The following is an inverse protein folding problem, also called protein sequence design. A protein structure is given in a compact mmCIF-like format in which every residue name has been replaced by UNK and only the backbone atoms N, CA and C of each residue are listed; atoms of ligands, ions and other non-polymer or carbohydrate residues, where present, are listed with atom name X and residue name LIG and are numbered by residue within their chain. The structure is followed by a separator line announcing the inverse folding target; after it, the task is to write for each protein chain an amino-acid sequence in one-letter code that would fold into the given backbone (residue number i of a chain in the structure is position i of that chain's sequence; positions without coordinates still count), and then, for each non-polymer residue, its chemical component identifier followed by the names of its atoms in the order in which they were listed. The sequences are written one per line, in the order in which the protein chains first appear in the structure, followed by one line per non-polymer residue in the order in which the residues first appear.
data_IF_067963815052
#
_entry.id   IF_067963815052
#
_cell.length_a   1.000
_cell.length_b   1.000
_cell.length_c   1.000
_cell.angle_alpha   90.00
_cell.angle_beta   90.00
_cell.angle_gamma   90.00
#
_symmetry.space_group_name_H-M   'P 1'
#
loop_
_entity.id
_entity.type
_entity.pdbx_description
1 polymer ?
#
# COMPACT_ATOMS: atom_id res chain seq x y z
N UNK A 1 9.08 13.49 -20.10
CA UNK A 1 9.04 11.94 -20.11
C UNK A 1 9.52 11.65 -18.82
N UNK A 2 8.35 10.64 -18.17
CA UNK A 2 8.54 10.37 -17.04
C UNK A 2 9.47 9.31 -16.63
N UNK A 3 10.29 8.59 -15.60
CA UNK A 3 10.89 7.37 -15.62
C UNK A 3 10.12 5.73 -16.12
N UNK A 4 8.67 6.04 -15.09
CA UNK A 4 7.52 5.40 -14.97
C UNK A 4 7.31 5.18 -16.70
N UNK A 5 6.76 6.33 -17.63
CA UNK A 5 6.38 6.32 -18.82
C UNK A 5 7.47 5.33 -19.49
N UNK A 6 8.76 5.68 -19.69
CA UNK A 6 9.82 4.68 -20.05
C UNK A 6 9.32 3.64 -19.62
N UNK A 7 9.54 2.76 -18.87
CA UNK A 7 9.14 1.63 -18.21
C UNK A 7 8.18 0.85 -18.52
N UNK A 8 6.82 1.59 -18.76
CA UNK A 8 5.18 1.25 -18.94
C UNK A 8 5.57 0.43 -20.30
N UNK A 9 6.04 0.27 -21.46
CA UNK A 9 5.90 -0.85 -22.32
C UNK A 9 6.58 -2.28 -21.67
N UNK A 10 7.93 -2.69 -20.87
CA UNK A 10 8.14 -3.46 -20.18
C UNK A 10 6.88 -4.47 -19.49
N UNK A 11 6.26 -3.29 -18.43
CA UNK A 11 5.49 -3.76 -17.70
C UNK A 11 3.83 -4.20 -18.41
N UNK A 12 3.20 -3.61 -19.36
CA UNK A 12 2.27 -3.77 -20.60
C UNK A 12 2.90 -5.22 -20.96
N UNK A 13 4.17 -5.48 -21.78
CA UNK A 13 4.66 -6.54 -22.14
C UNK A 13 4.16 -7.86 -21.08
N UNK A 14 5.28 -8.04 -20.30
CA UNK A 14 5.35 -9.24 -19.04
C UNK A 14 3.22 -9.42 -18.48
N UNK A 15 2.29 -8.23 -18.01
CA UNK A 15 1.11 -8.70 -18.10
C UNK A 15 0.30 -8.96 -19.65
N UNK A 16 0.90 -9.17 -20.43
CA UNK A 16 0.42 -9.59 -21.23
C UNK A 16 0.60 -10.71 -21.68
N UNK A 17 2.47 -11.24 -21.10
CA UNK A 17 2.70 -12.64 -21.24
C UNK A 17 2.18 -13.34 -20.32
N UNK A 18 1.92 -12.81 -19.41
CA UNK A 18 0.94 -13.34 -18.01
C UNK A 18 -0.79 -13.75 -18.36
N UNK A 19 -0.95 -12.66 -19.06
CA UNK A 19 -2.55 -12.86 -19.69
C UNK A 19 -2.56 -14.11 -20.51
N UNK A 20 -1.41 -14.30 -21.43
CA UNK A 20 -1.70 -15.36 -22.28
C UNK A 20 -1.49 -16.96 -21.64
N UNK A 21 -0.47 -17.13 -20.89
CA UNK A 21 -0.41 -18.38 -19.78
C UNK A 21 -1.80 -18.20 -19.35
N UNK A 22 -2.58 -17.57 -18.66
CA UNK A 22 -3.57 -17.97 -18.36
C UNK A 22 -4.80 -18.22 -18.72
N UNK A 23 -4.99 -17.86 -20.50
CA UNK A 23 -5.25 -18.23 -21.59
C UNK A 23 -5.45 -19.85 -22.16
N UNK A 24 -4.48 -20.00 -21.31
CA UNK A 24 -4.28 -21.37 -22.24
C UNK A 24 -3.34 -22.34 -22.80
N UNK A 25 -2.90 -23.40 -23.25
CA UNK A 25 -1.75 -23.55 -24.04
C UNK A 25 -1.72 -23.79 -25.63
N UNK A 26 -2.67 -23.68 -26.19
CA UNK A 26 -2.62 -23.00 -27.87
C UNK A 26 -2.71 -21.89 -28.49
N UNK A 27 -2.74 -20.56 -27.44
CA UNK A 27 -1.94 -19.84 -27.81
C UNK A 27 -0.78 -19.63 -27.17
N UNK A 28 -0.01 -20.48 -26.37
CA UNK A 28 1.16 -20.33 -25.94
C UNK A 28 2.15 -20.83 -26.96
N UNK A 29 2.03 -21.85 -27.31
CA UNK A 29 2.78 -22.46 -28.52
C UNK A 29 2.99 -21.80 -29.98
N UNK A 30 2.15 -20.52 -29.92
CA UNK A 30 2.44 -19.45 -31.12
C UNK A 30 3.27 -18.41 -30.58
N UNK A 31 3.75 -18.75 -29.28
CA UNK A 31 4.55 -17.05 -29.10
C UNK A 31 6.45 -17.88 -29.54
N UNK A 32 7.15 -17.49 -30.25
CA UNK A 32 8.26 -17.77 -30.95
C UNK A 32 9.24 -17.29 -29.54
N UNK A 33 10.18 -17.95 -28.96
CA UNK A 33 11.45 -17.51 -27.94
C UNK A 33 12.14 -16.52 -28.53
N UNK A 34 12.73 -16.65 -30.03
CA UNK A 34 13.73 -15.76 -30.91
C UNK A 34 13.37 -14.56 -30.97
N UNK A 35 12.16 -14.67 -31.13
CA UNK A 35 11.11 -13.48 -31.72
C UNK A 35 10.73 -12.93 -30.57
N UNK A 36 10.40 -13.29 -29.09
CA UNK A 36 10.18 -12.31 -28.39
C UNK A 36 11.37 -12.07 -27.45
N UNK A 37 12.99 -12.92 -27.88
CA UNK A 37 14.08 -12.01 -27.02
C UNK A 37 14.09 -11.03 -28.16
N UNK A 38 14.16 -10.73 -29.12
CA UNK A 38 14.25 -9.87 -30.20
C UNK A 38 13.47 -8.52 -29.93
N UNK A 39 11.91 -9.07 -29.81
CA UNK A 39 11.49 -7.87 -29.33
C UNK A 39 11.54 -7.30 -27.74
N UNK A 40 12.34 -8.01 -26.95
CA UNK A 40 12.23 -7.70 -25.52
C UNK A 40 13.75 -6.36 -26.01
N UNK A 41 14.62 -7.21 -26.47
CA UNK A 41 15.65 -6.49 -26.95
C UNK A 41 15.74 -4.99 -27.75
N UNK A 42 14.85 -4.67 -28.47
CA UNK A 42 14.49 -3.64 -28.73
C UNK A 42 13.62 -2.78 -27.92
N UNK A 43 12.82 -3.17 -27.32
CA UNK A 43 12.06 -2.51 -25.85
C UNK A 43 13.29 -1.94 -25.12
N UNK A 44 14.62 -2.60 -24.82
CA UNK A 44 15.76 -1.81 -23.98
C UNK A 44 16.61 -0.75 -25.02
N UNK A 45 16.72 -1.06 -26.11
CA UNK A 45 17.43 -0.36 -26.94
C UNK A 45 16.39 0.97 -27.59
N UNK A 46 15.18 0.99 -27.47
CA UNK A 46 13.96 1.90 -27.95
C UNK A 46 13.96 2.89 -26.28
N UNK A 47 14.01 2.25 -25.36
CA UNK A 47 14.29 2.97 -23.78
C UNK A 47 15.65 3.19 -23.89
N UNK A 48 16.82 3.20 -24.41
CA UNK A 48 17.78 3.79 -24.40
C UNK A 48 18.03 4.92 -25.31
N UNK A 49 17.27 5.07 -26.12
CA UNK A 49 17.24 6.05 -27.05
C UNK A 49 16.28 6.97 -26.75
N UNK A 50 15.16 6.58 -26.49
CA UNK A 50 14.16 8.20 -25.49
C UNK A 50 14.93 8.70 -24.77
N UNK A 51 15.36 7.69 -23.35
CA UNK A 51 16.51 8.35 -22.22
C UNK A 51 17.02 9.08 -22.67
N UNK A 52 18.21 8.69 -23.68
CA UNK A 52 19.54 9.82 -23.86
C UNK A 52 19.05 11.24 -24.54
N UNK A 53 17.45 11.39 -25.12
CA UNK A 53 16.83 12.67 -24.96
C UNK A 53 16.74 13.56 -23.92
N UNK A 54 17.37 13.55 -22.71
CA UNK A 54 17.04 14.00 -21.42
C UNK A 54 18.85 13.55 -20.29
N UNK A 55 19.14 14.46 -20.57
CA UNK A 55 20.64 13.91 -19.35
C UNK A 55 20.15 13.89 -18.01
N UNK A 56 18.75 13.82 -17.43
CA UNK A 56 18.61 13.51 -16.09
C UNK A 56 18.09 12.10 -16.43
N UNK A 57 17.38 11.66 -17.18
CA UNK A 57 16.20 10.73 -17.61
C UNK A 57 17.14 9.52 -17.36
N UNK A 58 18.39 10.13 -18.66
CA UNK A 58 19.91 8.82 -19.70
C UNK A 58 20.48 8.44 -17.74
N UNK A 59 20.49 9.46 -16.58
CA UNK A 59 21.03 8.91 -15.49
C UNK A 59 20.21 8.02 -14.48
N UNK A 60 18.75 8.21 -14.39
CA UNK A 60 17.90 7.15 -13.99
C UNK A 60 18.05 6.26 -14.77
N UNK A 61 17.58 6.01 -15.69
CA UNK A 61 17.34 4.76 -16.50
C UNK A 61 19.00 3.70 -16.51
N UNK A 62 20.05 3.97 -16.59
CA UNK A 62 21.29 3.78 -16.03
C UNK A 62 20.81 2.79 -14.34
N UNK A 63 20.61 3.32 -13.41
CA UNK A 63 20.28 2.78 -12.56
C UNK A 63 19.04 2.05 -12.57
N UNK A 64 18.50 1.80 -13.34
CA UNK A 64 16.78 1.11 -13.34
C UNK A 64 17.33 -0.12 -14.22
N UNK A 65 17.55 0.60 -15.80
CA UNK A 65 17.93 -0.72 -16.63
C UNK A 65 18.19 -2.01 -16.31
N UNK A 66 19.01 -2.42 -15.15
CA UNK A 66 19.94 -3.66 -14.67
C UNK A 66 18.59 -4.33 -13.84
N UNK A 67 18.36 -3.55 -12.58
CA UNK A 67 16.60 -3.82 -12.24
C UNK A 67 15.89 -4.39 -13.11
N UNK A 68 15.22 -3.60 -14.23
CA UNK A 68 15.00 -4.01 -15.33
C UNK A 68 14.62 -5.69 -15.76
N UNK A 69 16.16 -5.69 -16.24
CA UNK A 69 16.35 -6.91 -16.56
C UNK A 69 16.06 -8.09 -15.97
N UNK A 70 16.56 -7.87 -14.65
CA UNK A 70 15.82 -9.04 -13.61
C UNK A 70 14.75 -9.55 -13.63
N UNK A 71 13.66 -8.56 -13.78
CA UNK A 71 12.76 -8.23 -13.48
C UNK A 71 11.99 -9.20 -14.59
N UNK A 72 12.10 -8.64 -16.12
CA UNK A 72 11.43 -9.40 -16.99
C UNK A 72 12.55 -10.71 -17.38
N UNK A 73 13.21 -11.00 -16.89
CA UNK A 73 14.02 -12.50 -17.14
C UNK A 73 13.17 -13.75 -16.36
N UNK A 74 13.32 -13.18 -14.88
CA UNK A 74 12.13 -13.75 -13.67
C UNK A 74 10.75 -14.21 -13.90
N UNK A 75 9.81 -12.60 -14.19
CA UNK A 75 8.91 -12.87 -15.00
C UNK A 75 8.79 -13.70 -16.38
N UNK A 76 9.32 -13.88 -17.28
CA UNK A 76 9.20 -14.99 -18.05
C UNK A 76 9.46 -16.24 -18.22
N UNK A 77 10.31 -16.05 -17.02
CA UNK A 77 10.92 -17.79 -16.69
C UNK A 77 9.92 -18.30 -15.72
N UNK A 78 8.79 -17.36 -15.05
CA UNK A 78 7.90 -18.01 -14.21
C UNK A 78 6.27 -17.58 -14.96
N UNK A 79 6.35 -17.36 -16.27
CA UNK A 79 4.92 -16.63 -16.53
C UNK A 79 3.97 -18.14 -16.79
N UNK A 80 4.64 -19.35 -16.70
CA UNK A 80 4.27 -20.84 -16.89
C UNK A 80 3.89 -20.81 -18.55
N UNK A 81 4.20 -20.48 -19.48
CA UNK A 81 4.85 -20.71 -20.90
C UNK A 81 5.54 -21.49 -21.48
N UNK A 82 5.59 -22.65 -22.42
CA UNK A 82 6.28 -23.28 -22.92
C UNK A 82 8.06 -22.61 -23.66
N UNK A 83 7.99 -21.22 -23.80
CA UNK A 83 9.13 -20.99 -24.22
C UNK A 83 9.84 -20.69 -22.44
N UNK A 84 9.21 -20.57 -21.01
CA UNK A 84 9.93 -20.30 -20.03
C UNK A 84 11.34 -21.43 -20.08
N UNK A 85 11.00 -22.36 -20.28
CA UNK A 85 12.46 -23.14 -20.19
C UNK A 85 13.64 -23.18 -20.97
N UNK A 86 13.34 -22.31 -22.00
CA UNK A 86 14.42 -21.65 -23.36
C UNK A 86 14.99 -20.94 -22.93
N UNK A 87 14.06 -19.52 -22.51
CA UNK A 87 14.21 -18.62 -21.53
C UNK A 87 15.44 -18.65 -20.50
N UNK A 88 14.95 -19.38 -19.52
CA UNK A 88 15.62 -19.23 -18.51
C UNK A 88 17.19 -20.62 -18.83
N UNK A 89 17.39 -20.80 -19.81
CA UNK A 89 18.96 -20.65 -20.02
C UNK A 89 19.59 -20.02 -20.95
N UNK A 90 18.78 -19.28 -21.66
CA UNK A 90 19.57 -17.79 -21.93
C UNK A 90 18.93 -16.90 -21.49
N UNK A 91 18.87 -16.24 -20.19
CA UNK A 91 18.05 -15.35 -19.43
C UNK A 91 19.19 -14.05 -20.06
N UNK A 92 18.64 -12.86 -20.29
CA UNK A 92 19.26 -11.65 -20.54
C UNK A 92 20.44 -10.92 -19.62
N UNK A 93 20.03 -11.53 -18.57
CA UNK A 93 21.20 -10.91 -17.02
C UNK A 93 22.31 -11.44 -17.55
N UNK A 94 22.66 -13.05 -18.36
CA UNK A 94 23.50 -13.88 -18.77
C UNK A 94 25.02 -13.01 -19.32
N UNK A 95 23.87 -12.45 -20.27
CA UNK A 95 24.94 -11.21 -21.30
C UNK A 95 25.10 -10.32 -20.81
N UNK A 96 25.05 -9.66 -19.57
CA UNK A 96 25.55 -8.78 -18.66
C UNK A 96 26.42 -9.22 -17.76
N UNK A 97 26.74 -10.60 -18.08
CA UNK A 97 27.79 -11.27 -16.68
C UNK A 97 27.27 -11.55 -15.31
N UNK A 98 25.78 -11.16 -15.20
CA UNK A 98 25.05 -10.92 -14.07
C UNK A 98 24.26 -12.54 -13.52
N UNK A 99 24.97 -13.32 -12.96
CA UNK A 99 24.43 -14.64 -12.71
C UNK A 99 23.70 -14.65 -11.26
N UNK A 100 23.40 -13.96 -10.32
CA UNK A 100 22.98 -13.52 -8.94
C UNK A 100 21.86 -12.27 -9.31
N UNK A 101 21.20 -12.23 -10.44
CA UNK A 101 20.28 -10.70 -10.62
C UNK A 101 19.53 -10.97 -9.89
N UNK A 102 18.93 -12.33 -8.99
CA UNK A 102 17.62 -11.98 -8.21
C UNK A 102 18.44 -11.23 -6.68
N UNK A 103 19.19 -11.54 -6.39
CA UNK A 103 19.48 -10.79 -4.95
C UNK A 103 20.49 -9.48 -5.44
N UNK A 104 21.69 -9.29 -6.24
CA UNK A 104 21.15 -8.06 -6.59
C UNK A 104 20.39 -6.90 -6.86
N UNK A 105 19.01 -7.43 -7.50
CA UNK A 105 17.63 -6.81 -7.54
C UNK A 105 17.39 -5.77 -5.76
N UNK A 106 17.26 -6.96 -4.99
CA UNK A 106 17.36 -6.60 -3.62
C UNK A 106 18.46 -5.36 -3.10
N UNK A 107 20.11 -5.22 -3.25
CA UNK A 107 20.85 -4.61 -3.26
C UNK A 107 21.05 -3.42 -3.99
N UNK A 108 20.29 -3.06 -4.74
CA UNK A 108 20.02 -1.90 -5.77
C UNK A 108 18.53 -1.10 -4.75
N UNK A 109 17.71 -2.20 -4.71
CA UNK A 109 16.66 -1.63 -3.89
C UNK A 109 16.72 -1.20 -3.02
N UNK A 110 17.86 -1.47 -1.98
CA UNK A 110 18.29 -0.99 -0.82
C UNK A 110 18.68 0.23 -0.67
N UNK A 111 19.97 0.61 -1.56
CA UNK A 111 20.89 1.43 -1.97
C UNK A 111 19.72 2.57 -2.59
N UNK A 112 18.78 2.22 -3.19
CA UNK A 112 17.70 3.56 -3.50
C UNK A 112 16.90 3.74 -2.48
N UNK A 113 16.42 2.75 -1.29
CA UNK A 113 15.56 3.38 -0.78
C UNK A 113 16.64 4.31 0.63
N UNK A 114 18.21 3.81 0.98
CA UNK A 114 18.84 4.51 1.41
C UNK A 114 19.18 6.05 1.06
N UNK A 115 19.23 6.41 -0.56
CA UNK A 115 18.78 7.43 -0.77
C UNK A 115 17.87 8.55 -1.01
N UNK A 116 17.57 9.67 -0.40
CA UNK A 116 16.72 10.59 0.14
C UNK A 116 16.19 11.40 -1.26
N UNK A 117 17.24 11.50 -2.50
CA UNK A 117 16.54 12.21 -3.29
C UNK A 117 15.46 12.20 -4.18
N UNK A 118 15.06 13.03 -4.76
CA UNK A 118 13.80 13.32 -5.19
C UNK A 118 13.32 12.11 -6.22
N UNK A 119 14.92 11.83 -6.94
CA UNK A 119 15.34 11.05 -8.02
C UNK A 119 14.65 9.43 -8.30
N UNK A 120 15.73 9.35 -6.38
CA UNK A 120 15.20 7.82 -5.94
C UNK A 120 13.90 7.61 -5.93
N UNK A 121 13.08 8.18 -5.46
CA UNK A 121 11.55 8.39 -5.01
C UNK A 121 10.80 8.02 -6.41
N UNK A 122 11.54 8.23 -7.74
CA UNK A 122 11.16 7.98 -8.77
C UNK A 122 11.59 6.37 -9.35
N UNK A 123 12.51 6.49 -8.88
CA UNK A 123 13.03 5.40 -9.29
C UNK A 123 12.25 3.74 -8.41
N UNK A 124 12.16 4.22 -6.96
CA UNK A 124 11.25 3.47 -5.86
C UNK A 124 10.00 3.07 -6.80
N UNK A 125 9.07 4.01 -7.41
CA UNK A 125 8.05 3.36 -7.94
C UNK A 125 7.91 2.53 -9.25
N UNK A 126 9.05 2.16 -9.82
CA UNK A 126 9.40 0.96 -10.59
C UNK A 126 9.55 0.15 -9.81
N UNK A 127 10.38 -0.10 -8.61
CA UNK A 127 11.00 -1.44 -8.15
C UNK A 127 9.76 -1.63 -7.29
N UNK A 128 8.66 -0.87 -6.64
CA UNK A 128 7.08 -0.73 -6.22
C UNK A 128 6.29 -1.54 -6.97
N UNK A 129 6.44 -1.20 -8.66
CA UNK A 129 5.40 -1.61 -9.28
C UNK A 129 6.07 -3.20 -9.78
N UNK A 130 7.57 -3.22 -10.02
CA UNK A 130 8.07 -4.65 -9.94
C UNK A 130 7.56 -5.69 -9.07
N UNK A 131 7.19 -5.67 -8.16
CA UNK A 131 7.37 -6.04 -6.66
C UNK A 131 5.66 -6.09 -7.06
N UNK A 132 4.96 -5.26 -7.24
CA UNK A 132 3.61 -5.39 -7.52
C UNK A 132 3.27 -6.43 -7.75
N UNK A 133 3.60 -6.75 -9.43
CA UNK A 133 3.33 -7.42 -10.32
C UNK A 133 3.99 -8.66 -10.34
N UNK A 134 4.53 -8.86 -9.13
CA UNK A 134 4.83 -10.15 -8.45
C UNK A 134 6.19 -10.94 -8.55
N UNK A 135 6.89 -9.94 -8.66
CA UNK A 135 8.67 -10.16 -8.86
C UNK A 135 9.44 -10.70 -7.32
N UNK A 136 9.37 -11.93 -7.29
CA UNK A 136 9.86 -12.52 -5.38
C UNK A 136 11.35 -12.84 -5.41
N UNK A 137 11.52 -12.88 -6.57
CA UNK A 137 13.47 -12.69 -6.72
C UNK A 137 13.76 -14.12 -5.46
N UNK A 138 15.19 -13.73 -4.89
CA UNK A 138 15.66 -14.71 -3.73
C UNK A 138 14.96 -14.83 -2.77
N UNK A 139 13.63 -14.21 -2.79
CA UNK A 139 12.85 -14.17 -0.95
C UNK A 139 11.84 -14.87 -1.66
N UNK A 140 11.64 -15.81 -2.62
CA UNK A 140 10.46 -16.67 -3.16
C UNK A 140 9.99 -17.59 -2.29
N UNK A 141 8.72 -17.56 -1.65
CA UNK A 141 8.17 -18.54 -0.41
C UNK A 141 8.51 -17.12 1.18
N UNK A 142 9.21 -16.04 0.73
CA UNK A 142 9.23 -15.54 2.26
C UNK A 142 8.43 -13.95 2.16
N UNK A 143 6.52 -13.84 2.02
CA UNK A 143 5.85 -13.41 1.30
C UNK A 143 5.73 -11.85 2.48
N UNK A 144 6.04 -12.46 3.66
CA UNK A 144 6.39 -11.47 5.21
C UNK A 144 7.62 -10.13 4.83
N UNK A 145 8.31 -10.58 4.30
CA UNK A 145 9.55 -9.78 3.79
C UNK A 145 9.19 -9.22 2.70
N UNK A 146 9.14 -9.60 1.61
CA UNK A 146 8.07 -8.75 0.37
C UNK A 146 7.02 -7.77 0.81
N UNK A 147 6.34 -8.12 1.76
CA UNK A 147 4.99 -7.36 2.47
C UNK A 147 5.93 -6.05 2.43
N UNK A 148 6.77 -6.38 3.86
CA UNK A 148 7.48 -5.34 5.17
C UNK A 148 8.13 -4.35 3.80
N UNK A 149 9.50 -4.99 2.72
CA UNK A 149 9.82 -3.70 1.48
C UNK A 149 8.70 -3.13 0.40
N UNK A 150 7.41 -3.71 0.59
CA UNK A 150 6.45 -2.96 -0.10
C UNK A 150 5.88 -2.01 0.68
N UNK A 151 5.79 -2.07 1.89
CA UNK A 151 5.35 -1.02 3.03
C UNK A 151 6.62 0.01 3.16
N UNK A 152 7.79 -0.17 2.83
CA UNK A 152 8.90 0.97 3.24
C UNK A 152 8.80 1.50 1.98
N UNK A 153 8.61 0.78 0.89
CA UNK A 153 8.56 1.64 -0.14
C UNK A 153 7.30 2.63 -0.31
N UNK A 154 6.05 2.30 0.05
CA UNK A 154 4.99 2.82 0.19
C UNK A 154 4.62 4.19 0.49
N UNK A 155 5.70 4.21 1.44
CA UNK A 155 5.58 4.83 2.76
C UNK A 155 6.61 6.24 2.42
N UNK A 156 7.44 5.79 1.31
CA UNK A 156 7.87 6.91 0.38
C UNK A 156 7.31 7.60 -0.33
N UNK A 157 6.72 6.96 -1.31
CA UNK A 157 5.89 7.02 -2.74
C UNK A 157 4.72 7.33 -2.66
N UNK A 158 4.33 7.25 -0.99
CA UNK A 158 2.44 7.97 -0.80
C UNK A 158 1.98 8.93 -1.22
N UNK A 159 3.43 9.84 -1.01
CA UNK A 159 2.83 11.51 -1.72
C UNK A 159 2.73 11.58 -2.85
N UNK A 160 3.44 10.93 -3.84
CA UNK A 160 3.67 10.82 -5.12
C UNK A 160 2.05 10.13 -5.54
N UNK A 161 2.12 9.01 -5.36
CA UNK A 161 0.76 8.18 -5.30
C UNK A 161 -0.59 8.32 -5.31
N UNK A 162 -0.95 9.49 -4.25
CA UNK A 162 -1.86 10.33 -3.56
C UNK A 162 -2.41 11.53 -4.75
N UNK A 163 -1.92 11.05 -5.54
CA UNK A 163 -2.45 11.85 -7.61
C UNK A 163 -3.67 11.33 -7.77
N UNK A 164 -4.22 11.81 -6.48
CA UNK A 164 -5.77 11.67 -6.58
C UNK A 164 -6.77 10.48 -5.86
N UNK A 165 -7.11 10.73 -4.94
CA UNK A 165 -8.38 10.35 -4.13
C UNK A 165 -9.60 10.53 -4.73
N UNK A 166 -9.80 11.68 -5.52
CA UNK A 166 -10.56 12.26 -6.26
C UNK A 166 -10.36 11.53 -8.01
N UNK A 167 -9.79 11.05 -8.40
CA UNK A 167 -9.92 11.05 -9.75
C UNK A 167 -10.40 9.55 -9.98
N UNK A 168 -12.38 9.45 -10.20
CA UNK A 168 -13.05 8.29 -9.64
C UNK A 168 -12.56 7.50 -11.06
N UNK A 169 -12.35 6.51 -11.30
CA UNK A 169 -11.74 5.29 -11.96
C UNK A 169 -12.40 5.49 -13.70
N UNK A 170 -13.80 5.39 -13.74
CA UNK A 170 -14.77 5.66 -14.57
C UNK A 170 -15.75 6.87 -13.80
N UNK A 171 -16.31 7.79 -14.19
CA UNK A 171 -17.30 9.21 -13.86
C UNK A 171 -18.44 8.03 -14.00
N UNK A 172 -18.59 7.23 -14.79
CA UNK A 172 -20.00 6.45 -15.09
C UNK A 172 -20.42 5.42 -14.20
N UNK A 173 -19.27 4.98 -13.69
CA UNK A 173 -19.76 3.88 -12.46
C UNK A 173 -19.82 4.22 -11.05
N UNK A 174 -20.04 5.51 -10.53
CA UNK A 174 -19.93 6.89 -9.66
C UNK A 174 -21.28 7.38 -10.01
N UNK A 175 -22.24 7.37 -11.31
CA UNK A 175 -23.24 8.50 -11.73
C UNK A 175 -24.58 7.27 -11.49
N UNK A 176 -24.91 7.88 -9.96
CA UNK A 176 -26.32 6.57 -9.54
C UNK A 176 -25.89 6.07 -8.71
N UNK A 177 -24.87 5.76 -7.91
CA UNK A 177 -24.25 4.84 -7.02
C UNK A 177 -24.73 5.52 -5.76
N UNK A 178 -25.64 4.96 -4.72
CA UNK A 178 -26.08 5.67 -3.10
C UNK A 178 -24.61 5.75 -2.68
N UNK A 179 -24.54 7.31 -2.19
CA UNK A 179 -23.54 7.46 -1.55
C UNK A 179 -23.87 7.14 -0.05
N UNK A 180 -25.26 7.03 0.50
CA UNK A 180 -25.17 7.00 1.65
C UNK A 180 -24.09 5.83 2.76
N UNK A 181 -23.89 6.43 3.69
CA UNK A 181 -23.02 5.66 4.55
C UNK A 181 -24.00 4.04 4.68
N UNK A 182 -23.63 2.95 4.01
CA UNK A 182 -24.40 1.74 3.73
C UNK A 182 -24.23 0.94 5.36
N UNK A 183 -23.10 1.73 6.01
CA UNK A 183 -22.49 1.11 7.37
C UNK A 183 -22.42 2.00 8.42
N UNK A 184 -24.22 2.24 8.69
CA UNK A 184 -23.95 2.84 10.14
C UNK A 184 -23.44 2.14 11.39
N UNK A 185 -22.60 2.82 11.52
CA UNK A 185 -21.96 2.56 12.89
C UNK A 185 -22.68 2.12 13.84
N UNK A 186 -22.87 1.05 14.84
CA UNK A 186 -23.80 1.31 15.77
C UNK A 186 -23.11 1.82 16.84
N UNK A 187 -22.80 3.06 16.68
CA UNK A 187 -22.35 3.76 17.71
C UNK A 187 -23.79 4.37 18.36
N UNK A 188 -24.01 4.20 19.72
CA UNK A 188 -25.09 4.64 20.49
C UNK A 188 -24.27 6.66 20.10
N UNK A 189 -25.79 7.31 19.38
CA UNK A 189 -25.32 8.82 19.81
C UNK A 189 -24.50 9.66 20.61
N UNK A 190 -23.77 10.05 20.54
CA UNK A 190 -22.83 10.20 21.90
C UNK A 190 -24.00 10.96 22.77
N UNK A 191 -24.77 11.94 21.79
CA UNK A 191 -26.09 12.97 22.44
C UNK A 191 -26.81 12.17 23.29
N UNK A 192 -28.09 10.94 22.79
CA UNK A 192 -27.82 9.88 23.71
C UNK A 192 -27.39 9.68 25.07
N UNK A 193 -25.90 9.30 25.03
CA UNK A 193 -24.74 8.91 25.94
C UNK A 193 -25.20 10.46 27.54
N UNK A 194 -25.09 11.51 26.64
CA UNK A 194 -24.96 12.40 27.49
C UNK A 194 -26.10 13.08 28.06
N UNK A 195 -27.50 12.53 27.52
CA UNK A 195 -28.53 13.32 28.18
C UNK A 195 -28.98 12.01 29.07
N UNK A 196 -28.53 10.38 29.48
CA UNK A 196 -28.74 9.53 30.11
C UNK A 196 -27.66 9.94 31.46
N UNK A 197 -26.68 10.55 30.93
CA UNK A 197 -25.63 11.33 32.24
C UNK A 197 -26.06 12.05 32.92
N UNK A 198 -26.70 12.84 32.37
CA UNK A 198 -26.73 14.08 33.07
C UNK A 198 -27.99 13.91 33.49
N UNK A 199 -28.90 13.27 33.25
CA UNK A 199 -30.40 12.59 33.93
C UNK A 199 -30.00 11.89 35.14
N UNK A 200 -28.85 10.83 35.23
CA UNK A 200 -28.25 10.57 36.80
C UNK A 200 -27.50 11.52 37.44
N UNK A 201 -26.91 12.75 36.92
CA UNK A 201 -26.19 13.45 37.94
C UNK A 201 -27.43 14.12 38.25
N UNK A 202 -28.41 14.09 38.05
CA UNK A 202 -29.37 15.15 38.45
C UNK A 202 -30.30 14.32 39.32
N UNK A 203 -30.04 13.26 39.51
CA UNK A 203 -31.27 12.29 40.21
C UNK A 203 -30.18 12.23 41.54
N UNK A 204 -28.77 12.03 41.49
CA UNK A 204 -28.10 11.97 42.79
C UNK A 204 -28.00 13.48 43.52
N UNK A 205 -27.95 14.44 42.85
CA UNK A 205 -27.83 15.90 43.34
C UNK A 205 -29.47 15.90 44.11
N UNK A 206 -30.36 15.53 43.70
CA UNK A 206 -31.75 15.72 44.68
C UNK A 206 -31.34 14.84 45.99
N UNK A 207 -31.16 13.25 45.30
CA UNK A 207 -31.29 12.77 46.40
C UNK A 207 -30.45 12.98 47.50
N UNK A 208 -28.77 13.70 47.34
CA UNK A 208 -27.80 14.22 47.99
C UNK A 208 -28.79 15.37 49.10
N UNK A 209 -29.44 16.32 48.32
CA UNK A 209 -29.92 17.19 48.75
C UNK A 209 -30.88 17.01 49.84
N UNK A 210 -32.00 15.90 49.50
CA UNK A 210 -33.12 15.47 50.30
C UNK A 210 -32.11 15.12 51.67
N UNK A 211 -31.23 13.89 51.56
CA UNK A 211 -30.60 13.32 52.62
C UNK A 211 -29.82 14.68 53.39
N UNK A 212 -29.30 15.41 52.52
CA UNK A 212 -28.74 16.51 54.09
C UNK A 212 -29.87 17.17 54.20
N UNK A 213 -30.87 17.50 53.75
CA UNK A 213 -31.76 18.37 54.39
C UNK A 213 -32.45 17.70 55.47
N UNK A 214 -33.23 16.52 55.52
CA UNK A 214 -33.56 15.12 56.27
C UNK A 214 -32.63 14.58 57.91
N UNK A 215 -31.02 14.72 57.43
CA UNK A 215 -30.33 14.49 58.27
C UNK A 215 -29.96 16.13 58.96
N UNK A 216 -30.01 16.72 58.72
CA UNK A 216 -30.10 18.51 59.38
C UNK A 216 -31.42 18.32 59.98
N UNK A 217 -32.73 18.48 60.08
CA UNK A 217 -33.71 18.33 60.36
C UNK A 217 -33.58 17.30 61.82
N UNK A 218 -33.20 15.89 61.75
CA UNK A 218 -33.03 15.28 62.32
C UNK A 218 -32.31 15.50 63.59
N UNK A 219 -30.96 16.23 63.01
CA UNK A 219 -29.65 16.81 63.85
C UNK A 219 -30.35 18.02 64.54
N UNK A 220 -31.11 19.54 64.25
CA UNK A 220 -31.61 19.89 64.96
C UNK A 220 -32.93 19.58 66.16
N UNK A 221 -34.08 19.10 66.33
CA UNK A 221 -34.50 17.93 66.85
C UNK A 221 -33.83 16.96 67.81
N UNK A 222 -32.40 16.73 67.83
CA UNK A 222 -31.80 16.29 68.49
C UNK A 222 -31.16 17.10 69.90
N UNK A 223 -30.92 18.04 69.18
CA UNK A 223 -29.99 19.15 69.61
C UNK A 223 -31.20 20.22 70.76
N UNK A 224 -32.34 20.17 70.00
CA UNK A 224 -33.05 20.59 70.54
C UNK A 224 -33.87 20.10 71.82
N UNK A 225 -33.87 18.47 71.84
CA UNK A 225 -34.37 17.73 72.96
C UNK A 225 -33.08 17.77 73.92
N UNK A 226 -31.98 17.64 73.16
CA UNK A 226 -30.78 17.67 74.84
C UNK A 226 -30.67 19.23 75.47
N UNK A 227 -30.93 20.53 74.52
CA UNK A 227 -30.90 21.34 75.54
C UNK A 227 -32.44 21.37 76.53
N UNK A 228 -33.12 21.16 75.97
CA UNK A 228 -34.80 20.64 76.94
C UNK A 228 -34.17 19.86 77.89
N UNK A 229 -33.83 18.84 77.51
CA UNK A 229 -33.01 18.05 79.06
C UNK A 229 -32.50 18.41 79.85
N UNK A 230 -31.24 19.51 79.64
CA UNK A 230 -30.30 20.28 80.45
C UNK A 230 -31.41 21.34 81.41
N UNK A 231 -32.13 22.12 80.82
CA UNK A 231 -32.76 22.91 81.48
C UNK A 231 -33.57 22.49 82.56
N UNK A 232 -33.99 20.76 82.61
CA UNK A 232 -35.39 20.44 83.47
C UNK A 232 -34.35 20.17 84.78
N UNK A 233 -33.09 19.79 84.92
CA UNK A 233 -32.11 19.42 85.80
C UNK A 233 -31.61 20.86 86.90
#
# INVERSE_FOLDING_TARGET
MTLLELCEPFFKKVCLLNRLARKGASLSAAVDPEKLRLEIKELFSDAQKRASAEPLLAAQWQKVELPMIFFIDSMIAECGLTISANWNRNRLAYERKELAGDEKFFDLLDDTLKDQSEEATERLQIFYTCLGLGFTGWYAGQNEYLRGKMLDISQRIGPAMDISQNTRICPEAYAGVDTRDLVQQPGLSIGVIAVIFLGLCFIVLSVETYLFRAASLSLLDSVTAIETQETTK
#
